data_IF_391777621530
#
_entry.id   IF_391777621530
#
_cell.length_a   1.000
_cell.length_b   1.000
_cell.length_c   1.000
_cell.angle_alpha   90.00
_cell.angle_beta   90.00
_cell.angle_gamma   90.00
#
_symmetry.space_group_name_H-M   'P 1'
#
loop_
_entity.id
_entity.type
_entity.pdbx_description
1 polymer ?
#
# COMPACT_ATOMS: atom_id res chain seq x y z
N UNK A 1 20.68 -12.08 5.44
CA UNK A 1 19.32 -10.81 5.50
C UNK A 1 19.39 -10.34 3.85
N UNK A 2 18.48 -10.69 3.23
CA UNK A 2 18.14 -10.19 1.63
C UNK A 2 17.55 -9.12 1.60
N UNK A 3 18.10 -7.64 1.75
CA UNK A 3 17.35 -6.95 1.59
C UNK A 3 16.49 -6.86 0.74
N UNK A 4 15.16 -6.27 0.49
CA UNK A 4 14.13 -6.18 -0.98
C UNK A 4 14.81 -4.79 -1.64
N UNK A 5 15.01 -5.05 -3.13
CA UNK A 5 15.52 -3.93 -3.82
C UNK A 5 14.71 -2.70 -4.03
N UNK A 6 14.54 -1.71 -3.96
CA UNK A 6 13.66 -0.26 -3.67
C UNK A 6 12.95 -0.75 -4.77
N UNK A 7 13.50 -1.07 -6.31
CA UNK A 7 13.01 -0.79 -7.77
C UNK A 7 11.67 -1.92 -7.80
N UNK A 8 12.03 -3.46 -7.10
CA UNK A 8 10.99 -4.01 -6.58
C UNK A 8 9.65 -4.00 -5.76
N UNK A 9 10.30 -3.35 -4.54
CA UNK A 9 9.73 -2.77 -4.14
C UNK A 9 8.81 -2.13 -4.61
N UNK A 10 8.78 -0.84 -5.09
CA UNK A 10 7.82 0.25 -6.06
C UNK A 10 7.20 -0.36 -6.83
N UNK A 11 7.65 -1.17 -7.83
CA UNK A 11 6.88 -1.74 -8.52
C UNK A 11 6.04 -2.88 -8.02
N UNK A 12 6.04 -3.93 -7.12
CA UNK A 12 4.88 -4.52 -6.26
C UNK A 12 3.76 -3.56 -5.64
N UNK A 13 4.25 -2.48 -5.13
CA UNK A 13 3.14 -1.03 -4.78
C UNK A 13 2.20 -0.44 -5.43
N UNK A 14 3.29 0.04 -6.80
CA UNK A 14 1.86 -0.05 -8.09
C UNK A 14 1.70 -1.08 -8.22
N UNK A 15 1.58 -2.08 -8.70
CA UNK A 15 0.90 -3.44 -8.65
C UNK A 15 -0.48 -3.86 -8.12
N UNK A 16 -0.16 -3.14 -6.69
CA UNK A 16 -1.01 -3.54 -5.56
C UNK A 16 -2.50 -2.36 -5.86
N UNK A 17 -2.02 -1.44 -6.19
CA UNK A 17 -2.48 -0.57 -5.86
C UNK A 17 -3.57 -0.32 -6.90
N UNK A 18 -3.14 -0.50 -8.09
CA UNK A 18 -3.75 -0.99 -9.81
C UNK A 18 -5.07 -1.99 -9.08
N UNK A 19 -5.04 -2.97 -8.27
CA UNK A 19 -5.75 -3.92 -8.64
C UNK A 19 -6.90 -3.10 -6.88
N UNK A 20 -6.16 -2.68 -5.66
CA UNK A 20 -6.98 -2.48 -4.46
C UNK A 20 -7.85 -1.04 -5.01
N UNK A 21 -7.58 0.00 -5.54
CA UNK A 21 -7.96 0.96 -6.17
C UNK A 21 -9.56 0.42 -6.78
N UNK A 22 -9.71 -0.17 -7.91
CA UNK A 22 -10.81 -0.48 -8.53
C UNK A 22 -12.05 -1.05 -7.77
N UNK A 23 -10.93 -1.95 -7.14
CA UNK A 23 -12.17 -3.04 -5.60
C UNK A 23 -12.61 -1.54 -4.69
N UNK A 24 -11.97 -0.87 -4.23
CA UNK A 24 -12.43 0.19 -3.45
C UNK A 24 -13.80 1.08 -4.32
N UNK A 25 -13.32 1.67 -5.38
CA UNK A 25 -14.56 2.39 -6.61
C UNK A 25 -15.74 1.28 -6.60
N UNK A 26 -15.29 0.71 -7.15
CA UNK A 26 -16.78 -0.41 -7.03
C UNK A 26 -17.62 -0.66 -5.76
N UNK A 27 -16.56 -0.87 -4.51
CA UNK A 27 -17.07 -1.13 -2.73
C UNK A 27 -18.27 -0.08 -2.82
N UNK A 28 -17.14 1.51 -2.96
CA UNK A 28 -18.21 2.56 -2.77
C UNK A 28 -19.09 2.79 -3.49
N UNK A 29 -19.41 2.47 -5.15
CA UNK A 29 -20.68 2.75 -5.99
C UNK A 29 -21.08 1.33 -5.41
N UNK A 30 -21.63 0.37 -5.10
CA UNK A 30 -22.08 -0.68 -4.85
C UNK A 30 -22.96 -0.53 -3.54
N UNK A 31 -22.19 -0.02 -2.35
CA UNK A 31 -22.95 0.58 -1.41
C UNK A 31 -24.12 1.45 -1.44
N UNK A 32 -23.61 2.70 -2.61
CA UNK A 32 -24.60 3.72 -2.82
C UNK A 32 -25.54 3.36 -3.57
N UNK A 33 -25.47 2.20 -4.07
CA UNK A 33 -26.58 1.21 -4.72
C UNK A 33 -28.34 0.58 -4.03
N UNK A 34 -26.96 -0.07 -2.92
CA UNK A 34 -27.75 -1.07 -1.88
C UNK A 34 -26.63 -1.67 -1.01
N UNK A 35 -26.84 -0.62 0.39
CA UNK A 35 -26.71 -0.58 1.26
C UNK A 35 -26.84 -1.91 2.12
N UNK A 36 -27.65 -2.93 1.76
CA UNK A 36 -27.62 -4.34 1.92
C UNK A 36 -26.54 -5.22 1.58
N UNK A 37 -26.38 -4.77 1.00
CA UNK A 37 -25.04 -5.78 0.33
C UNK A 37 -23.57 -6.08 1.13
N UNK A 38 -23.20 -6.51 2.03
CA UNK A 38 -22.22 -6.98 3.34
C UNK A 38 -21.63 -7.49 2.94
N UNK A 39 -20.89 -7.79 1.26
CA UNK A 39 -19.82 -7.98 0.72
C UNK A 39 -19.06 -7.16 0.32
N UNK A 40 -20.02 -6.02 -0.35
CA UNK A 40 -19.10 -4.72 -0.93
C UNK A 40 -18.93 -3.84 0.44
N UNK A 41 -19.64 -3.74 1.70
CA UNK A 41 -18.58 -3.52 2.90
C UNK A 41 -17.62 -3.87 3.10
N UNK A 42 -16.94 -5.52 3.14
CA UNK A 42 -16.46 -6.31 3.44
C UNK A 42 -14.72 -6.13 2.13
N UNK A 43 -15.12 -6.06 1.35
CA UNK A 43 -14.19 -5.57 -0.06
C UNK A 43 -14.12 -4.19 0.28
N UNK A 44 -14.80 -2.83 0.51
CA UNK A 44 -13.96 -1.97 1.16
C UNK A 44 -13.62 -1.91 2.54
N UNK A 45 -13.66 -2.11 3.21
CA UNK A 45 -12.56 -2.71 4.25
C UNK A 45 -11.27 -3.46 3.97
N UNK A 46 -11.28 -4.32 2.85
CA UNK A 46 -10.30 -5.30 2.27
C UNK A 46 -9.46 -3.59 1.84
N UNK A 47 -9.84 -3.23 0.88
CA UNK A 47 -9.27 -2.38 -0.09
C UNK A 47 -8.81 -1.13 0.67
N UNK A 48 -9.33 -0.63 1.73
CA UNK A 48 -8.48 0.47 2.70
C UNK A 48 -7.47 -0.51 3.46
N UNK A 49 -7.28 -1.28 3.99
CA UNK A 49 -6.74 -2.28 4.95
C UNK A 49 -5.25 -1.98 4.02
N UNK A 50 -5.40 -2.90 2.90
CA UNK A 50 -3.90 -2.88 1.34
C UNK A 50 -3.70 -1.06 0.82
N UNK A 51 -4.49 -0.47 0.89
CA UNK A 51 -3.97 0.76 0.93
C UNK A 51 -3.42 1.54 2.24
N UNK A 52 -3.63 1.11 3.33
CA UNK A 52 -2.94 1.58 4.59
C UNK A 52 -1.74 1.04 4.82
N UNK A 53 -1.51 -0.79 4.74
CA UNK A 53 -0.37 -1.05 4.65
C UNK A 53 0.55 -0.78 3.31
N UNK A 54 0.14 -0.19 2.30
CA UNK A 54 1.14 0.42 0.75
C UNK A 54 1.16 1.48 1.50
N UNK A 55 0.73 2.40 2.13
CA UNK A 55 1.34 3.80 2.42
C UNK A 55 1.71 3.72 4.01
N UNK A 56 2.48 2.93 4.70
CA UNK A 56 2.69 2.34 5.76
C UNK A 56 4.38 1.98 5.29
N UNK A 57 4.04 1.38 4.34
CA UNK A 57 5.61 0.94 3.40
C UNK A 57 6.09 1.77 3.08
N UNK A 58 5.07 2.76 2.18
CA UNK A 58 5.97 4.14 1.14
C UNK A 58 6.58 4.88 2.82
N UNK A 59 5.87 5.12 3.59
CA UNK A 59 6.46 6.25 4.56
C UNK A 59 7.56 5.93 5.54
N UNK A 60 7.39 3.89 5.49
CA UNK A 60 8.99 3.69 6.36
C UNK A 60 10.50 3.98 5.09
N UNK A 61 9.55 3.88 3.79
CA UNK A 61 10.64 3.75 2.62
C UNK A 61 11.07 4.92 3.19
N UNK A 62 10.16 5.82 3.43
CA UNK A 62 11.00 7.29 3.10
C UNK A 62 12.08 7.67 4.07
N UNK A 63 11.36 7.38 5.49
CA UNK A 63 11.90 7.50 6.92
C UNK A 63 13.21 6.77 6.74
N UNK A 64 13.48 5.32 6.73
CA UNK A 64 14.99 4.66 6.40
C UNK A 64 15.59 4.95 5.13
N UNK A 65 14.74 5.01 4.05
CA UNK A 65 15.72 5.14 2.97
C UNK A 65 17.22 6.36 2.90
N UNK A 66 16.31 7.34 3.78
CA UNK A 66 17.65 8.03 4.11
C UNK A 66 18.47 7.75 4.67
N UNK A 67 18.59 6.60 5.93
CA UNK A 67 18.89 6.36 7.03
C UNK A 67 20.26 4.91 6.86
N UNK A 68 20.89 5.57 6.04
CA UNK A 68 22.16 4.74 5.51
C UNK A 68 23.41 5.33 5.02
N UNK A 69 23.77 6.34 4.80
CA UNK A 69 25.40 6.18 4.98
C UNK A 69 25.86 6.52 6.52
N UNK A 70 26.28 5.45 6.92
CA UNK A 70 27.12 5.89 8.08
C UNK A 70 28.09 6.82 7.48
N UNK A 71 28.53 7.91 8.43
CA UNK A 71 29.86 9.15 8.03
C UNK A 71 30.69 7.99 7.98
N UNK A 72 31.47 7.75 6.63
CA UNK A 72 32.56 7.08 6.76
C UNK A 72 33.75 8.12 7.98
N UNK A 73 34.22 7.48 8.99
CA UNK A 73 34.84 8.08 9.62
C UNK A 73 35.95 7.78 9.31
N UNK A 74 36.36 8.65 8.53
CA UNK A 74 38.12 8.86 8.20
C UNK A 74 39.14 8.38 8.89
N UNK A 75 39.43 6.97 9.65
CA UNK A 75 40.08 6.56 10.05
C UNK A 75 40.59 5.34 9.29
#
# INVERSE_FOLDING_TARGET
>A
MVQPSAKSVLLVSIIVSFIALPGLVYSIIQISRDPSNTYSYIYLVSSLFIIAILAGYIVQLFAFGRKRIPPESDY
#
